data_IF_729517311433
#
_entry.id   IF_729517311433
#
_cell.length_a   1.000
_cell.length_b   1.000
_cell.length_c   1.000
_cell.angle_alpha   90.00
_cell.angle_beta   90.00
_cell.angle_gamma   90.00
#
_symmetry.space_group_name_H-M   'P 1'
#
loop_
_entity.id
_entity.type
_entity.pdbx_description
1 polymer ?
#
# COMPACT_ATOMS: atom_id res chain seq x y z
N UNK A 1 -25.79 5.75 13.92
CA UNK A 1 -24.54 6.21 13.71
C UNK A 1 -24.74 6.73 12.09
N UNK A 2 -23.75 8.13 11.98
CA UNK A 2 -23.92 8.61 10.45
C UNK A 2 -23.29 7.38 9.23
N UNK A 3 -23.76 7.83 7.76
CA UNK A 3 -23.57 7.20 6.53
C UNK A 3 -21.73 6.97 6.59
N UNK A 4 -21.22 8.65 6.97
CA UNK A 4 -19.90 8.58 6.82
C UNK A 4 -18.75 7.90 7.44
N UNK A 5 -19.52 7.86 8.56
CA UNK A 5 -18.54 7.00 9.80
C UNK A 5 -18.52 5.27 9.76
N UNK A 6 -19.98 5.23 9.07
CA UNK A 6 -20.10 3.98 8.31
C UNK A 6 -19.13 3.13 7.60
N UNK A 7 -19.10 4.43 6.44
CA UNK A 7 -18.37 3.87 5.47
C UNK A 7 -16.55 3.81 5.76
N UNK A 8 -16.37 4.98 6.24
CA UNK A 8 -15.11 5.21 6.95
C UNK A 8 -14.59 3.76 7.81
N UNK A 9 -15.30 3.20 8.14
CA UNK A 9 -15.15 2.10 9.45
C UNK A 9 -14.92 0.63 8.02
N UNK A 10 -16.06 1.26 7.23
CA UNK A 10 -15.89 -0.25 6.01
C UNK A 10 -14.62 -0.03 5.36
N UNK A 11 -14.14 0.89 4.98
CA UNK A 11 -12.88 0.96 4.11
C UNK A 11 -11.86 0.53 4.87
N UNK A 12 -11.77 0.97 5.68
CA UNK A 12 -10.63 0.03 6.69
C UNK A 12 -10.54 -1.19 7.34
N UNK A 13 -12.08 -1.77 7.49
CA UNK A 13 -11.57 -3.22 7.77
C UNK A 13 -11.60 -3.58 6.07
N UNK A 14 -12.18 -3.30 5.22
CA UNK A 14 -11.68 -3.69 3.72
C UNK A 14 -10.42 -3.66 3.38
N UNK A 15 -9.92 -2.36 3.05
CA UNK A 15 -8.51 -2.63 3.11
C UNK A 15 -7.49 -3.49 4.04
N UNK A 16 -8.02 -3.91 5.33
CA UNK A 16 -6.96 -5.13 5.69
C UNK A 16 -7.24 -5.97 5.29
N UNK A 17 -8.61 -6.83 5.28
CA UNK A 17 -9.28 -7.72 4.56
C UNK A 17 -8.50 -8.55 3.17
N UNK A 18 -8.53 -7.08 2.69
CA UNK A 18 -8.72 -6.88 0.80
C UNK A 18 -7.02 -7.40 1.33
N UNK A 19 -6.35 -6.95 1.78
CA UNK A 19 -4.52 -6.92 1.43
C UNK A 19 -4.34 -8.29 2.01
N UNK A 20 -5.14 -8.94 3.23
CA UNK A 20 -4.54 -10.46 3.51
C UNK A 20 -5.14 -11.60 2.73
N UNK A 21 -5.87 -11.18 2.04
CA UNK A 21 -6.56 -12.05 0.87
C UNK A 21 -5.57 -11.92 -0.35
N UNK A 22 -5.15 -11.01 -0.81
CA UNK A 22 -4.24 -10.83 -1.57
C UNK A 22 -2.65 -11.16 -1.51
N UNK A 23 -2.27 -10.80 -0.15
CA UNK A 23 -0.77 -11.07 0.54
C UNK A 23 -0.32 -12.62 0.26
N UNK A 24 -1.16 -13.74 -0.31
CA UNK A 24 -0.01 -15.20 -0.31
C UNK A 24 0.01 -15.23 -1.98
N UNK A 25 -0.66 -14.65 -2.80
CA UNK A 25 -0.79 -14.37 -4.24
C UNK A 25 0.42 -13.40 -4.95
N UNK A 26 0.83 -12.29 -3.90
CA UNK A 26 1.51 -11.22 -4.45
C UNK A 26 2.94 -11.60 -5.50
N UNK A 27 2.75 -10.84 -6.06
CA UNK A 27 3.99 -10.87 -7.34
C UNK A 27 4.20 -11.97 -8.28
N UNK A 28 2.68 -13.37 -7.84
CA UNK A 28 2.19 -14.20 -9.29
C UNK A 28 2.12 -13.72 -10.84
N UNK A 29 3.17 -13.76 -11.29
CA UNK A 29 2.86 -13.68 -12.72
C UNK A 29 2.32 -14.24 -13.51
N UNK A 30 2.03 -15.72 -13.00
CA UNK A 30 1.10 -16.39 -13.47
C UNK A 30 0.07 -17.08 -13.11
N UNK A 31 -1.18 -16.80 -13.53
CA UNK A 31 -2.63 -17.24 -12.72
C UNK A 31 -2.59 -18.89 -12.60
N UNK A 32 -1.94 -19.47 -13.05
CA UNK A 32 -1.88 -20.86 -13.11
C UNK A 32 -1.01 -21.51 -11.93
N UNK A 33 0.00 -20.98 -11.77
CA UNK A 33 0.95 -20.84 -10.72
C UNK A 33 0.13 -20.74 -9.40
N UNK A 34 -0.81 -20.06 -9.40
CA UNK A 34 -1.44 -19.77 -7.91
C UNK A 34 -2.73 -20.87 -7.86
N UNK A 35 -3.11 -21.53 -9.11
CA UNK A 35 -3.87 -22.41 -8.76
C UNK A 35 -3.57 -23.56 -8.60
N UNK A 36 -2.19 -23.93 -9.16
CA UNK A 36 -1.46 -25.15 -8.77
C UNK A 36 -0.65 -25.07 -6.75
N UNK A 37 -0.15 -23.96 -6.75
CA UNK A 37 0.41 -23.90 -5.05
C UNK A 37 -0.67 -24.13 -4.39
N UNK A 38 -2.32 -23.20 -4.53
CA UNK A 38 -3.30 -23.68 -3.38
C UNK A 38 -4.30 -24.39 -3.92
N UNK A 39 -4.03 -24.97 -4.94
CA UNK A 39 -5.14 -26.60 -5.16
C UNK A 39 -6.45 -26.00 -5.66
N UNK A 40 -6.18 -24.88 -6.55
CA UNK A 40 -7.66 -24.09 -6.52
C UNK A 40 -7.31 -22.37 -6.69
N UNK A 41 -8.66 -22.17 -6.59
CA UNK A 41 -8.63 -20.53 -6.79
C UNK A 41 -8.40 -20.02 -4.87
N UNK A 42 -7.70 -19.26 -5.47
CA UNK A 42 -8.10 -18.59 -3.50
C UNK A 42 -9.04 -18.27 -3.43
N UNK A 43 -10.28 -18.04 -2.23
CA UNK A 43 -11.12 -17.85 -1.32
C UNK A 43 -11.53 -17.06 0.15
N UNK A 44 -10.41 -17.20 0.46
CA UNK A 44 -10.02 -16.67 1.45
C UNK A 44 -8.72 -16.26 2.14
N UNK A 45 -8.76 -16.04 3.63
CA UNK A 45 -7.36 -15.92 4.55
C UNK A 45 -6.35 -17.29 3.78
N UNK A 46 -5.44 -16.95 3.37
CA UNK A 46 -4.31 -18.17 3.55
C UNK A 46 -2.96 -17.47 4.14
N UNK A 47 -1.92 -18.90 4.11
CA UNK A 47 -0.39 -18.34 4.62
C UNK A 47 -0.09 -18.04 3.28
N UNK A 48 0.85 -17.06 3.05
CA UNK A 48 2.17 -17.45 1.25
C UNK A 48 2.83 -18.29 1.70
N UNK A 49 2.97 -19.50 0.64
CA UNK A 49 3.97 -20.72 0.51
C UNK A 49 5.22 -20.04 0.83
N UNK A 50 6.01 -20.89 1.18
CA UNK A 50 7.53 -20.53 1.53
C UNK A 50 8.18 -20.39 0.44
N UNK A 51 7.98 -21.17 -0.30
CA UNK A 51 8.61 -21.20 -1.96
C UNK A 51 7.29 -20.44 -2.79
N UNK A 52 8.19 -19.35 -3.55
CA UNK A 52 7.37 -18.43 -4.50
C UNK A 52 7.94 -18.89 -6.25
N UNK A 53 7.17 -19.35 -7.34
CA UNK A 53 7.49 -19.56 -8.47
C UNK A 53 8.52 -18.90 -9.24
N UNK A 54 8.12 -17.58 -9.29
CA UNK A 54 8.74 -16.59 -9.82
C UNK A 54 9.63 -15.66 -9.06
N UNK A 55 9.65 -15.67 -7.73
CA UNK A 55 10.91 -15.09 -7.23
C UNK A 55 11.85 -14.20 -7.23
N UNK A 56 12.10 -13.14 -7.91
CA UNK A 56 13.13 -11.95 -7.76
C UNK A 56 13.94 -11.35 -6.42
N UNK A 57 13.46 -11.90 -5.50
CA UNK A 57 13.51 -10.99 -3.93
C UNK A 57 15.12 -10.94 -3.98
N UNK A 58 16.17 -12.21 -4.09
CA UNK A 58 17.42 -11.84 -4.47
C UNK A 58 17.92 -10.96 -5.61
N UNK A 59 16.86 -10.62 -6.30
CA UNK A 59 17.33 -9.70 -6.84
C UNK A 59 17.17 -8.03 -6.81
N UNK A 60 16.02 -7.68 -5.55
CA UNK A 60 15.76 -6.39 -5.23
C UNK A 60 17.13 -6.09 -4.13
N UNK A 61 17.76 -4.63 -4.34
CA UNK A 61 18.85 -3.84 -3.41
C UNK A 61 17.97 -3.75 -2.08
N UNK A 62 19.56 -4.42 -1.40
CA UNK A 62 18.59 -4.78 0.28
C UNK A 62 19.46 -3.36 1.20
N UNK A 63 20.07 -2.07 0.16
CA UNK A 63 20.91 -1.35 0.25
C UNK A 63 20.13 0.52 0.00
N UNK A 64 18.76 0.04 -1.13
CA UNK A 64 18.00 0.86 -1.48
C UNK A 64 16.90 0.61 -2.43
N UNK A 65 17.02 1.56 -3.21
CA UNK A 65 15.28 1.43 -4.34
C UNK A 65 16.14 -0.15 -5.54
N UNK A 66 15.15 0.09 -5.77
CA UNK A 66 15.07 -0.88 -7.19
C UNK A 66 15.95 -2.29 -7.32
N UNK A 67 16.72 -2.96 -8.26
CA UNK A 67 17.62 -3.92 -7.93
C UNK A 67 18.66 -3.58 -7.95
N UNK A 68 19.84 -4.70 -7.29
CA UNK A 68 21.08 -4.77 -7.20
C UNK A 68 21.71 -4.62 -8.61
N UNK A 69 22.72 -3.80 -9.16
CA UNK A 69 23.12 -3.89 -10.19
C UNK A 69 24.43 -3.91 -10.36
N UNK A 70 25.59 -4.98 -10.74
CA UNK A 70 26.82 -4.90 -10.96
C UNK A 70 27.29 -3.96 -10.85
N UNK A 71 27.06 -2.91 -11.44
CA UNK A 71 28.04 -1.47 -11.62
C UNK A 71 27.26 -0.13 -10.64
N UNK A 72 26.84 -0.30 -8.87
CA UNK A 72 26.66 0.44 -8.09
C UNK A 72 27.85 0.90 -7.61
N UNK A 73 28.68 1.63 -7.83
CA UNK A 73 29.98 2.16 -7.38
C UNK A 73 30.46 2.80 -5.62
N UNK A 74 29.38 2.55 -5.50
CA UNK A 74 29.29 2.96 -3.89
C UNK A 74 28.14 1.49 -3.04
N UNK A 75 28.94 0.71 -2.55
CA UNK A 75 28.31 0.05 -1.67
C UNK A 75 27.79 0.56 -0.56
N UNK A 76 26.45 1.06 -0.67
CA UNK A 76 26.15 1.30 0.79
C UNK A 76 25.66 0.48 1.55
N UNK A 77 26.06 0.34 3.10
CA UNK A 77 25.44 -0.84 3.94
C UNK A 77 24.10 -0.92 3.74
N UNK A 78 23.29 -2.56 3.63
CA UNK A 78 22.32 -2.77 2.96
C UNK A 78 21.50 -2.37 4.90
N UNK A 79 20.34 -2.05 4.67
CA UNK A 79 19.10 -1.25 5.26
C UNK A 79 17.84 -2.27 5.72
N UNK A 80 17.83 -3.43 4.82
CA UNK A 80 18.02 -4.62 5.11
C UNK A 80 18.21 -5.68 5.98
N UNK A 81 17.52 -6.10 7.11
CA UNK A 81 18.32 -6.65 8.29
C UNK A 81 19.03 -6.25 9.31
N UNK A 82 19.52 -5.22 9.23
CA UNK A 82 20.05 -3.93 10.06
C UNK A 82 19.05 -2.64 10.37
N UNK A 83 18.46 -2.28 9.73
CA UNK A 83 17.86 -0.95 10.13
C UNK A 83 16.19 -0.99 9.96
N UNK A 84 15.57 -2.01 9.12
CA UNK A 84 14.85 -2.19 9.03
C UNK A 84 14.66 -3.93 8.55
N UNK A 85 13.30 -4.40 8.69
CA UNK A 85 13.18 -6.00 8.25
C UNK A 85 15.03 -6.83 9.24
N UNK A 86 14.42 -6.34 10.41
CA UNK A 86 15.77 -7.24 11.07
C UNK A 86 15.67 -8.19 11.04
N UNK A 87 16.86 -8.86 11.45
CA UNK A 87 17.67 -10.56 10.97
C UNK A 87 17.20 -10.89 9.67
N UNK A 88 16.20 -10.43 8.62
CA UNK A 88 15.54 -11.22 7.40
C UNK A 88 16.94 -10.92 6.28
N UNK A 89 17.73 -10.10 6.71
CA UNK A 89 18.54 -10.19 5.56
C UNK A 89 18.95 -11.51 4.57
N UNK A 90 19.19 -12.64 5.14
CA UNK A 90 18.95 -13.99 4.36
C UNK A 90 18.32 -14.09 3.82
N UNK A 91 17.11 -14.43 3.52
CA UNK A 91 15.89 -14.13 2.94
C UNK A 91 16.21 -13.32 1.52
N UNK A 92 16.22 -12.18 1.25
CA UNK A 92 16.60 -11.42 0.55
C UNK A 92 18.07 -11.62 -0.36
N UNK A 93 19.06 -12.35 0.35
CA UNK A 93 20.31 -12.84 -0.24
C UNK A 93 20.83 -14.43 -0.65
N UNK A 94 19.33 -14.78 -0.25
CA UNK A 94 19.54 -16.81 -0.67
C UNK A 94 19.85 -16.58 -2.67
N UNK A 95 20.74 -18.00 -2.51
CA UNK A 95 20.82 -18.33 -4.11
C UNK A 95 19.77 -19.07 -4.36
N UNK A 96 18.99 -19.56 -3.63
CA UNK A 96 17.78 -20.59 -4.40
C UNK A 96 16.60 -20.02 -4.75
N UNK A 97 16.53 -18.46 -4.64
CA UNK A 97 15.81 -17.73 -5.85
C UNK A 97 14.53 -17.64 -5.85
N UNK A 98 13.84 -18.66 -4.48
CA UNK A 98 12.46 -19.23 -4.38
C UNK A 98 11.37 -18.55 -3.08
N UNK A 99 12.53 -17.81 -2.34
CA UNK A 99 11.58 -17.24 -1.27
C UNK A 99 10.91 -16.57 -1.91
N UNK A 100 9.19 -16.24 -0.70
CA UNK A 100 8.19 -15.80 -1.21
C UNK A 100 8.45 -14.52 -0.42
N UNK A 101 8.00 -13.36 -1.30
CA UNK A 101 7.79 -11.83 -0.57
C UNK A 101 7.82 -11.73 0.80
N UNK A 102 6.59 -12.26 1.12
CA UNK A 102 6.04 -12.15 2.67
C UNK A 102 6.47 -13.55 3.73
N UNK A 103 7.58 -14.06 3.06
CA UNK A 103 7.42 -15.21 3.94
C UNK A 103 7.52 -15.21 5.28
N UNK A 104 7.07 -15.60 5.94
CA UNK A 104 6.58 -15.71 7.62
C UNK A 104 5.19 -15.35 7.98
N UNK A 105 4.50 -14.61 6.93
CA UNK A 105 3.31 -13.97 7.53
C UNK A 105 2.74 -15.50 7.59
N UNK A 106 1.16 -15.09 8.49
CA UNK A 106 0.20 -16.17 8.04
C UNK A 106 -1.12 -15.50 7.71
N UNK A 107 -2.09 -16.47 7.70
CA UNK A 107 -3.08 -16.51 7.36
C UNK A 107 -3.78 -15.31 8.16
N UNK A 108 -4.34 -13.95 7.48
CA UNK A 108 -5.12 -13.33 8.03
C UNK A 108 -4.63 -11.57 8.53
N UNK A 109 -2.88 -12.38 8.30
CA UNK A 109 -2.44 -11.24 8.48
C UNK A 109 -1.90 -9.85 7.70
N UNK A 110 -1.40 -8.89 7.89
CA UNK A 110 -1.55 -8.01 6.61
C UNK A 110 -0.06 -7.68 6.47
N UNK A 111 0.40 -7.40 5.02
CA UNK A 111 1.34 -6.59 4.61
C UNK A 111 1.99 -5.41 5.24
N UNK A 112 3.00 -5.20 5.10
CA UNK A 112 3.75 -3.71 5.53
C UNK A 112 3.25 -2.39 5.32
N UNK A 113 2.62 -2.09 3.96
CA UNK A 113 2.37 -1.41 3.73
C UNK A 113 1.01 -1.00 4.54
N UNK A 114 -0.08 -1.62 5.05
CA UNK A 114 -1.57 -1.86 5.25
C UNK A 114 -0.88 -2.07 6.83
N UNK A 115 0.02 -2.54 7.32
CA UNK A 115 0.88 -1.77 8.55
C UNK A 115 0.64 -0.53 8.93
N UNK A 116 1.42 -0.14 8.33
CA UNK A 116 2.16 1.22 8.46
C UNK A 116 0.90 2.43 7.92
N UNK A 117 -0.18 1.81 7.17
CA UNK A 117 -1.17 2.53 7.04
C UNK A 117 -2.09 3.02 8.69
N UNK A 118 -2.12 1.66 9.31
CA UNK A 118 -3.30 1.09 10.32
C UNK A 118 -2.28 2.36 11.64
N UNK A 119 -1.31 1.80 11.49
CA UNK A 119 -0.18 2.73 12.19
C UNK A 119 -0.22 4.08 12.10
N UNK A 120 -0.41 4.62 10.64
CA UNK A 120 -0.88 6.28 11.03
C UNK A 120 -2.16 6.51 11.04
N UNK A 121 -3.43 5.91 11.23
CA UNK A 121 -4.83 6.26 11.91
C UNK A 121 -4.42 6.33 13.17
N UNK A 122 -4.00 5.66 13.48
CA UNK A 122 -3.53 5.50 15.25
C UNK A 122 -2.56 6.48 15.44
N UNK A 123 -2.29 6.79 15.16
CA UNK A 123 -1.12 7.78 15.57
C UNK A 123 -1.78 9.32 15.65
N UNK A 124 -2.21 9.33 14.18
CA UNK A 124 -3.71 10.51 13.83
C UNK A 124 -4.62 10.52 15.13
N UNK A 125 -5.12 9.48 15.72
CA UNK A 125 -6.65 9.17 16.28
C UNK A 125 -5.91 9.59 17.61
N UNK A 126 -5.04 8.52 18.01
CA UNK A 126 -4.47 8.64 19.58
C UNK A 126 -4.18 10.11 19.79
N UNK A 127 -3.52 10.54 18.82
CA UNK A 127 -2.99 12.10 19.04
C UNK A 127 -3.87 13.41 19.17
N UNK A 128 -5.08 13.25 18.70
CA UNK A 128 -6.45 13.93 18.99
C UNK A 128 -6.47 14.96 17.98
N UNK A 129 -5.62 14.71 16.57
CA UNK A 129 -5.80 15.51 15.82
C UNK A 129 -7.33 15.55 15.21
N UNK A 130 -7.83 16.78 14.85
CA UNK A 130 -8.80 17.60 14.23
C UNK A 130 -9.03 17.30 13.11
N UNK A 131 -7.57 17.65 12.37
CA UNK A 131 -7.30 18.21 11.30
C UNK A 131 -6.27 17.37 11.02
N UNK A 132 -6.05 16.23 10.13
CA UNK A 132 -4.76 16.03 10.04
C UNK A 132 -4.04 16.22 8.89
N UNK A 133 -4.75 17.48 8.29
CA UNK A 133 -3.63 18.45 7.15
C UNK A 133 -2.94 19.32 7.57
N UNK A 134 -2.70 19.18 9.62
CA UNK A 134 -1.55 20.09 10.01
C UNK A 134 -0.42 19.16 9.99
N UNK A 135 0.87 20.08 9.63
CA UNK A 135 2.31 20.20 10.06
C UNK A 135 2.62 18.66 11.07
N UNK A 136 2.11 19.18 12.39
CA UNK A 136 2.55 18.56 13.55
C UNK A 136 1.86 16.74 13.06
N UNK A 137 0.63 16.99 12.67
CA UNK A 137 0.16 15.36 12.31
C UNK A 137 0.45 14.40 11.23
N UNK A 138 1.28 15.14 10.53
CA UNK A 138 2.45 14.44 9.15
C UNK A 138 3.65 14.09 9.78
N UNK A 139 4.21 14.71 10.75
CA UNK A 139 5.27 14.84 11.81
C UNK A 139 5.23 13.44 12.80
N UNK A 140 4.25 13.40 13.90
CA UNK A 140 3.53 12.41 14.30
C UNK A 140 3.68 11.24 13.42
N UNK A 141 3.24 11.02 12.75
CA UNK A 141 2.92 9.59 11.59
C UNK A 141 4.50 9.26 10.95
N UNK A 142 5.07 10.50 10.70
CA UNK A 142 6.33 9.91 10.30
C UNK A 142 7.22 9.28 11.11
N UNK A 143 7.49 9.74 12.66
CA UNK A 143 8.05 9.48 13.79
C UNK A 143 7.82 8.08 13.82
N UNK A 144 6.41 7.88 14.10
CA UNK A 144 5.91 6.50 14.33
C UNK A 144 6.05 5.58 13.28
N UNK A 145 6.30 5.74 11.78
CA UNK A 145 7.19 5.38 10.96
C UNK A 145 7.80 4.46 10.96
N UNK A 146 9.22 5.64 11.40
CA UNK A 146 10.33 5.69 11.45
C UNK A 146 10.66 4.72 12.78
N UNK A 147 10.08 4.72 14.15
CA UNK A 147 10.18 3.87 15.09
C UNK A 147 9.68 2.60 14.80
N UNK A 148 8.83 2.00 13.82
CA UNK A 148 7.91 1.25 13.92
C UNK A 148 8.98 0.47 13.12
N UNK A 149 9.36 0.45 11.83
CA UNK A 149 10.23 -0.04 11.07
C UNK A 149 11.27 -0.02 11.47
N UNK A 150 12.13 0.56 11.89
CA UNK A 150 13.62 0.60 12.84
C UNK A 150 13.33 -0.44 13.83
N UNK A 151 12.31 -0.47 14.76
CA UNK A 151 12.24 -1.44 15.51
C UNK A 151 12.23 -3.19 15.48
N UNK A 152 13.26 -3.68 16.03
CA UNK A 152 13.33 -5.42 15.93
C UNK A 152 12.16 -6.19 16.52
N UNK A 153 11.79 -7.28 15.57
CA UNK A 153 10.51 -7.62 15.67
C UNK A 153 8.73 -6.68 16.03
N UNK A 154 9.29 -5.92 15.29
CA UNK A 154 7.83 -5.07 15.23
C UNK A 154 6.42 -5.79 14.28
N UNK A 155 7.38 -6.37 13.38
CA UNK A 155 5.95 -6.71 12.65
C UNK A 155 6.89 -8.04 12.06
N UNK A 156 6.18 -9.20 11.44
CA UNK A 156 6.67 -10.38 10.93
C UNK A 156 6.94 -10.55 9.36
N UNK A 157 6.41 -9.05 8.61
CA UNK A 157 6.48 -9.55 7.18
C UNK A 157 8.31 -9.11 6.41
N UNK A 158 8.56 -9.96 5.40
CA UNK A 158 9.99 -10.17 5.04
C UNK A 158 10.25 -9.58 3.98
N UNK A 159 9.11 -8.39 3.50
CA UNK A 159 9.07 -7.51 2.21
C UNK A 159 8.86 -6.35 2.55
N UNK A 160 9.39 -4.93 2.05
CA UNK A 160 9.45 -4.03 2.27
C UNK A 160 9.62 -3.03 0.50
N UNK A 161 8.87 -2.53 0.18
CA UNK A 161 9.08 -1.77 -1.09
C UNK A 161 10.29 -0.90 -1.51
N UNK A 162 10.42 -1.05 -2.24
CA UNK A 162 11.46 -0.28 -3.09
C UNK A 162 11.45 1.57 -2.05
N UNK A 163 10.44 1.81 -1.66
CA UNK A 163 10.22 3.36 -1.44
C UNK A 163 10.79 3.30 0.40
N UNK A 164 10.41 2.26 0.74
CA UNK A 164 10.74 2.43 2.30
C UNK A 164 12.28 1.77 2.14
N UNK A 165 12.82 1.49 1.44
CA UNK A 165 14.47 0.65 1.38
C UNK A 165 15.21 2.35 0.97
N UNK A 166 14.39 2.98 0.29
CA UNK A 166 15.47 4.32 -0.28
C UNK A 166 14.81 5.28 0.77
N UNK A 167 13.66 5.63 2.11
CA UNK A 167 13.92 5.98 2.97
C UNK A 167 14.66 6.14 3.55
N UNK A 168 14.90 4.47 4.12
CA UNK A 168 15.91 4.35 5.29
C UNK A 168 17.10 4.24 4.93
N UNK A 169 17.42 3.80 3.33
CA UNK A 169 18.70 4.44 2.77
C UNK A 169 19.59 5.33 2.91
N UNK A 170 18.84 6.86 3.45
CA UNK A 170 18.33 7.91 3.42
C UNK A 170 18.88 8.59 4.80
N UNK A 171 17.85 7.84 5.24
CA UNK A 171 18.04 8.13 6.71
C UNK A 171 18.90 7.45 7.82
N UNK A 172 19.54 7.07 7.22
CA UNK A 172 20.72 6.12 7.96
C UNK A 172 21.81 6.95 8.14
N UNK A 173 22.02 7.93 7.68
CA UNK A 173 22.92 9.07 7.48
C UNK A 173 22.73 10.01 8.48
N UNK A 174 21.79 10.51 9.18
CA UNK A 174 21.31 10.97 10.33
C UNK A 174 20.53 11.05 11.24
N UNK A 175 20.53 9.54 11.42
CA UNK A 175 19.12 9.28 11.54
C UNK A 175 18.21 10.16 12.71
N UNK A 176 17.38 11.15 12.46
CA UNK A 176 16.63 11.94 13.16
C UNK A 176 15.61 11.07 14.12
N UNK A 177 15.21 11.41 15.23
CA UNK A 177 14.53 10.51 16.12
C UNK A 177 12.91 11.36 16.17
N UNK A 178 13.05 13.07 16.46
CA UNK A 178 12.25 13.46 17.00
C UNK A 178 11.46 13.60 15.73
N UNK A 179 10.12 14.14 15.88
CA UNK A 179 8.76 14.28 14.68
C UNK A 179 9.47 15.34 13.71
N UNK A 180 9.61 16.67 14.90
CA UNK A 180 10.34 17.71 13.98
C UNK A 180 11.43 17.88 13.22
N UNK A 181 12.63 16.54 13.40
CA UNK A 181 13.73 16.56 12.89
C UNK A 181 13.07 15.57 11.97
N UNK A 182 12.35 14.52 11.82
CA UNK A 182 11.98 13.17 11.27
C UNK A 182 11.51 14.09 9.98
N UNK A 183 10.70 14.49 10.34
CA UNK A 183 10.09 15.94 8.94
C UNK A 183 10.32 16.56 8.07
N UNK A 184 11.26 17.42 8.88
CA UNK A 184 12.35 18.19 8.45
C UNK A 184 13.60 17.36 7.46
N UNK A 185 13.84 16.13 7.64
CA UNK A 185 14.30 15.60 6.91
C UNK A 185 13.80 15.01 5.84
N UNK A 186 12.69 13.75 6.16
CA UNK A 186 11.51 14.08 4.96
C UNK A 186 10.51 14.97 3.79
N UNK A 187 11.18 16.13 4.50
CA UNK A 187 10.60 17.55 3.55
C UNK A 187 11.89 17.66 2.22
N UNK A 188 13.25 17.47 2.57
CA UNK A 188 14.37 17.98 2.29
C UNK A 188 15.08 17.05 1.26
N UNK A 189 14.68 15.39 2.22
CA UNK A 189 14.84 14.19 0.96
C UNK A 189 13.75 14.39 -0.25
N UNK A 190 12.26 14.87 0.20
CA UNK A 190 11.45 14.81 -0.59
C UNK A 190 11.88 15.75 -2.24
N UNK A 191 11.82 16.95 -1.29
CA UNK A 191 12.48 18.47 -2.47
C UNK A 191 14.02 18.07 -3.49
N UNK A 192 14.76 17.11 -2.89
CA UNK A 192 16.00 16.69 -3.17
C UNK A 192 15.77 15.44 -4.75
N UNK A 193 14.96 14.80 -3.93
CA UNK A 193 14.40 13.44 -5.21
C UNK A 193 13.88 13.81 -6.32
N UNK A 194 12.71 15.21 -6.02
CA UNK A 194 11.99 15.45 -6.64
C UNK A 194 12.53 16.85 -7.79
N UNK A 195 13.22 17.33 -7.39
CA UNK A 195 14.39 18.25 -8.46
C UNK A 195 15.31 17.31 -8.99
N UNK A 196 15.00 16.00 -8.56
CA UNK A 196 16.59 15.71 -10.05
C UNK A 196 16.07 15.26 -11.06
N UNK A 197 17.02 15.39 -11.79
CA UNK A 197 16.96 15.53 -13.48
C UNK A 197 16.42 13.81 -14.24
N UNK A 198 16.56 13.03 -13.18
CA UNK A 198 16.37 11.52 -13.49
C UNK A 198 15.58 11.20 -11.87
N UNK A 199 14.29 10.81 -12.23
CA UNK A 199 13.59 10.64 -10.94
C UNK A 199 13.64 8.96 -11.05
N UNK A 200 13.71 8.54 -10.27
CA UNK A 200 14.03 7.09 -9.69
C UNK A 200 12.41 6.41 -9.56
N UNK A 201 11.69 5.56 -10.98
CA UNK A 201 11.03 4.99 -11.22
C UNK A 201 10.18 3.90 -10.25
N UNK A 202 11.40 3.48 -9.48
CA UNK A 202 10.80 2.43 -8.48
C UNK A 202 10.50 3.36 -7.28
N UNK A 203 10.25 4.52 -7.27
CA UNK A 203 8.96 5.28 -6.13
C UNK A 203 8.40 5.88 -7.14
N UNK A 204 7.79 5.98 -7.66
CA UNK A 204 6.52 5.41 -8.63
C UNK A 204 5.81 4.00 -8.35
N UNK A 205 5.29 4.06 -7.09
CA UNK A 205 4.57 2.60 -6.32
C UNK A 205 3.34 2.70 -6.04
N UNK A 206 2.58 1.88 -6.23
CA UNK A 206 1.40 2.05 -5.78
C UNK A 206 1.46 1.87 -4.69
N UNK A 207 2.63 1.31 -3.50
CA UNK A 207 2.67 1.27 -2.61
C UNK A 207 1.74 2.73 -1.50
N UNK A 208 1.78 3.75 -2.20
CA UNK A 208 1.22 5.30 -2.19
C UNK A 208 0.20 4.74 -2.08
N UNK A 209 -1.00 4.31 -2.22
CA UNK A 209 -2.52 4.19 -2.13
C UNK A 209 -2.20 3.98 -0.40
N UNK A 210 -2.35 3.03 0.07
CA UNK A 210 -2.52 2.48 1.01
C UNK A 210 -2.10 3.61 2.13
N UNK A 211 -1.17 3.95 2.00
CA UNK A 211 -0.29 5.00 3.01
C UNK A 211 -1.28 6.32 2.76
N UNK A 212 -1.66 6.58 2.45
CA UNK A 212 -2.38 7.93 1.84
C UNK A 212 -4.39 7.84 2.56
N UNK A 213 -4.68 6.44 2.94
CA UNK A 213 -5.98 5.98 3.29
C UNK A 213 -6.04 7.10 4.48
N UNK A 214 -5.50 7.04 5.22
CA UNK A 214 -5.67 7.38 6.79
C UNK A 214 -6.20 8.93 6.68
N UNK A 215 -4.98 9.99 5.87
CA UNK A 215 -5.50 11.26 5.70
C UNK A 215 -6.87 11.08 5.41
N UNK A 216 -6.99 10.24 3.90
CA UNK A 216 -8.24 10.73 3.30
C UNK A 216 -9.93 10.03 3.85
N UNK A 217 -9.51 9.00 4.90
CA UNK A 217 -10.77 8.25 5.54
C UNK A 217 -11.07 9.59 6.90
N UNK A 218 -9.86 9.78 7.71
CA UNK A 218 -10.04 11.11 9.00
C UNK A 218 -10.34 12.32 8.45
N UNK A 219 -10.15 12.44 7.07
CA UNK A 219 -10.59 13.68 6.31
C UNK A 219 -12.32 13.63 6.21
N UNK A 220 -13.15 12.40 6.25
CA UNK A 220 -14.14 12.12 5.85
C UNK A 220 -15.18 13.67 5.61
N UNK A 221 -15.00 14.34 6.46
CA UNK A 221 -15.89 15.20 7.04
C UNK A 221 -15.56 16.83 6.49
N UNK A 222 -14.40 16.51 6.39
CA UNK A 222 -13.55 18.04 5.80
C UNK A 222 -14.31 17.76 4.48
N UNK A 223 -13.75 19.62 4.01
CA UNK A 223 -13.95 19.63 2.30
C UNK A 223 -13.30 18.58 1.45
N UNK A 224 -13.57 18.45 0.24
CA UNK A 224 -12.64 17.38 -0.54
C UNK A 224 -11.23 18.22 -0.50
N UNK A 225 -11.04 19.33 -1.20
CA UNK A 225 -9.63 20.13 -1.16
C UNK A 225 -8.88 19.63 -0.07
N UNK A 226 -9.28 19.54 1.25
CA UNK A 226 -8.56 19.06 2.64
C UNK A 226 -8.21 17.78 2.54
N UNK A 227 -9.52 17.36 2.19
CA UNK A 227 -8.74 15.62 2.58
C UNK A 227 -7.66 15.23 1.35
N UNK A 228 -7.50 15.63 0.54
CA UNK A 228 -6.73 15.52 -0.88
C UNK A 228 -5.73 16.28 -0.77
N UNK A 229 -5.52 17.64 -0.21
CA UNK A 229 -3.93 18.35 0.23
C UNK A 229 -3.59 17.40 1.29
N UNK A 230 -4.22 16.87 2.76
CA UNK A 230 -3.56 16.36 3.44
C UNK A 230 -3.21 14.88 3.40
N UNK A 231 -3.73 14.04 1.99
CA UNK A 231 -2.91 13.16 1.38
C UNK A 231 -1.82 13.42 0.32
N UNK A 232 -1.75 14.02 -0.40
CA UNK A 232 -1.06 14.68 -1.21
C UNK A 232 0.51 15.30 -0.47
N UNK A 233 0.09 16.03 0.49
CA UNK A 233 1.22 16.17 1.21
C UNK A 233 2.10 15.10 2.11
N UNK A 234 1.18 14.28 3.10
CA UNK A 234 1.91 13.44 3.41
C UNK A 234 2.68 12.35 2.42
N UNK A 235 2.12 11.86 1.50
CA UNK A 235 2.34 10.75 0.34
C UNK A 235 3.89 11.61 -0.67
N UNK A 236 4.03 12.82 -0.65
CA UNK A 236 5.14 13.31 -1.11
C UNK A 236 6.62 13.24 -0.05
N UNK A 237 6.73 12.82 1.23
CA UNK A 237 7.42 12.48 2.30
C UNK A 237 7.86 11.66 2.19
N UNK A 238 7.31 10.67 1.69
CA UNK A 238 7.45 9.00 2.01
C UNK A 238 7.72 8.20 0.20
N UNK A 239 7.08 8.99 -0.45
CA UNK A 239 7.13 8.58 -2.31
C UNK A 239 7.68 9.54 -2.78
N UNK A 240 8.36 10.62 -3.11
CA UNK A 240 8.97 11.67 -3.41
C UNK A 240 9.53 11.16 -5.64
N UNK A 241 8.49 10.82 -5.93
CA UNK A 241 8.05 10.85 -7.60
C UNK A 241 7.31 12.30 -7.92
N UNK A 242 7.74 12.76 -9.00
CA UNK A 242 7.09 13.78 -9.76
C UNK A 242 5.12 13.14 -10.26
N UNK A 243 5.30 12.15 -10.27
CA UNK A 243 3.77 12.27 -11.10
C UNK A 243 3.52 11.31 -9.58
N UNK A 244 3.53 11.11 -8.87
CA UNK A 244 2.86 10.20 -7.42
C UNK A 244 1.55 11.21 -7.03
N UNK A 245 1.85 12.54 -6.76
CA UNK A 245 0.93 13.55 -6.41
C UNK A 245 -0.24 13.53 -7.15
N UNK A 246 -0.28 13.52 -8.48
CA UNK A 246 -0.89 13.54 -9.43
C UNK A 246 -2.20 11.69 -8.94
N UNK A 247 -1.65 10.87 -9.13
CA UNK A 247 -2.69 9.57 -8.64
C UNK A 247 -3.03 9.89 -7.68
N UNK A 248 -2.24 10.17 -6.73
CA UNK A 248 -3.14 10.44 -4.98
C UNK A 248 -4.42 11.57 -5.17
N UNK A 249 -4.06 12.79 -5.67
CA UNK A 249 -4.95 13.71 -5.65
C UNK A 249 -6.23 13.09 -6.68
N UNK A 250 -6.19 12.13 -7.71
CA UNK A 250 -6.74 11.61 -8.25
C UNK A 250 -7.91 10.45 -7.59
N UNK A 251 -7.03 9.74 -6.89
CA UNK A 251 -7.56 8.66 -6.14
C UNK A 251 -8.22 9.10 -4.70
N UNK A 252 -7.73 10.34 -4.17
CA UNK A 252 -8.47 10.95 -2.88
C UNK A 252 -9.79 11.72 -3.22
N UNK A 253 -9.94 12.57 -4.13
CA UNK A 253 -10.81 12.57 -4.47
C UNK A 253 -12.22 11.76 -4.74
N UNK A 254 -11.71 10.42 -5.71
CA UNK A 254 -12.63 9.90 -5.82
C UNK A 254 -13.09 8.69 -4.55
N UNK A 255 -12.45 9.10 -3.64
CA UNK A 255 -12.19 8.42 -2.59
C UNK A 255 -13.15 9.09 -1.66
N UNK A 256 -12.67 10.28 -1.09
CA UNK A 256 -13.48 11.32 -1.12
C UNK A 256 -15.25 11.49 -1.00
N UNK A 257 -15.22 11.94 -2.22
CA UNK A 257 -16.45 11.94 -3.05
C UNK A 257 -17.57 10.16 -2.89
N UNK A 258 -16.93 8.85 -2.83
CA UNK A 258 -17.35 7.97 -2.47
C UNK A 258 -18.08 7.55 -0.94
N UNK A 259 -16.97 8.06 -0.01
CA UNK A 259 -17.60 8.38 1.80
C UNK A 259 -18.40 9.46 1.88
N UNK A 260 -18.43 10.47 0.67
CA UNK A 260 -19.86 10.95 0.75
C UNK A 260 -21.02 10.37 0.14
N UNK A 261 -20.90 9.64 -0.50
CA UNK A 261 -22.30 8.87 -0.95
C UNK A 261 -22.12 8.99 -2.37
N UNK A 262 -21.87 8.87 -3.00
CA UNK A 262 -20.95 8.67 -4.35
C UNK A 262 -21.15 7.49 -4.91
N UNK A 263 -21.68 7.09 -5.94
CA UNK A 263 -21.20 5.74 -6.70
C UNK A 263 -19.68 5.80 -6.82
N UNK A 264 -19.57 4.59 -6.46
CA UNK A 264 -18.09 3.66 -6.83
C UNK A 264 -17.55 3.75 -8.59
N UNK A 265 -18.80 3.20 -9.41
CA UNK A 265 -18.30 2.89 -10.42
C UNK A 265 -18.23 4.38 -11.36
N UNK A 266 -19.00 5.28 -11.11
CA UNK A 266 -19.21 6.85 -11.85
C UNK A 266 -17.80 7.28 -11.09
N UNK A 267 -17.34 6.88 -10.00
CA UNK A 267 -15.89 8.13 -10.00
C UNK A 267 -14.68 7.33 -10.10
N UNK A 268 -14.80 5.62 -10.04
CA UNK A 268 -13.54 4.77 -10.68
C UNK A 268 -13.63 5.51 -12.09
N UNK A 269 -15.03 5.42 -12.69
CA UNK A 269 -14.53 6.23 -14.68
C UNK A 269 -13.93 7.48 -14.96
N UNK A 270 -14.73 8.17 -14.30
CA UNK A 270 -13.94 9.76 -13.92
C UNK A 270 -12.86 9.52 -13.48
N UNK A 271 -12.12 9.16 -12.58
CA UNK A 271 -10.57 8.74 -12.24
C UNK A 271 -10.13 8.40 -13.57
N UNK A 272 -10.34 7.48 -14.76
CA UNK A 272 -9.98 6.26 -14.99
C UNK A 272 -9.52 7.16 -16.37
N UNK A 273 -11.13 8.14 -17.15
CA UNK A 273 -10.59 9.15 -17.82
C UNK A 273 -9.79 10.45 -17.72
N UNK A 274 -9.67 10.73 -16.23
CA UNK A 274 -8.44 11.59 -16.21
C UNK A 274 -7.20 11.48 -16.19
N UNK A 275 -7.40 10.05 -15.93
CA UNK A 275 -5.81 9.14 -16.37
C UNK A 275 -5.55 8.89 -18.08
N UNK A 276 -6.44 9.02 -18.65
CA UNK A 276 -6.74 8.75 -20.46
C UNK A 276 -6.62 7.41 -20.30
N UNK A 277 -7.12 6.29 -19.26
CA UNK A 277 -6.86 4.61 -19.53
C UNK A 277 -8.04 4.31 -19.79
N UNK A 278 -9.17 5.15 -19.10
CA UNK A 278 -10.70 4.50 -19.33
C UNK A 278 -10.74 3.33 -20.09
N UNK A 279 -10.10 3.26 -21.80
CA UNK A 279 -10.50 2.81 -22.93
C UNK A 279 -10.24 1.26 -22.70
N UNK A 280 -8.52 1.67 -22.36
CA UNK A 280 -7.75 0.21 -22.12
C UNK A 280 -8.13 -0.88 -20.71
N UNK A 281 -8.16 0.17 -19.72
CA UNK A 281 -9.28 -0.38 -18.57
C UNK A 281 -10.61 -1.17 -18.40
N UNK A 282 -11.69 -1.05 -19.72
CA UNK A 282 -13.00 -1.83 -20.29
C UNK A 282 -12.67 -2.86 -19.98
N UNK A 283 -11.69 -3.14 -21.18
CA UNK A 283 -11.10 -4.72 -21.76
C UNK A 283 -10.79 -5.71 -20.84
N UNK A 284 -9.73 -5.15 -19.33
CA UNK A 284 -9.88 -6.11 -18.28
C UNK A 284 -11.45 -6.22 -17.52
N UNK A 285 -11.86 -5.51 -17.08
CA UNK A 285 -13.70 -4.72 -16.56
C UNK A 285 -14.56 -5.67 -16.92
N UNK A 286 -14.36 -5.93 -18.37
CA UNK A 286 -15.42 -7.02 -18.99
C UNK A 286 -14.60 -8.08 -18.94
N UNK A 287 -13.41 -8.48 -18.92
CA UNK A 287 -13.07 -9.79 -18.39
C UNK A 287 -13.25 -10.44 -16.82
N UNK A 288 -12.75 -9.34 -16.33
CA UNK A 288 -13.17 -9.34 -14.92
C UNK A 288 -14.78 -9.60 -14.30
N UNK A 289 -15.52 -9.62 -14.93
CA UNK A 289 -16.94 -9.57 -15.15
C UNK A 289 -17.48 -11.15 -15.12
N UNK A 290 -16.41 -11.86 -16.40
CA UNK A 290 -16.83 -13.10 -16.29
C UNK A 290 -17.03 -14.34 -15.08
N UNK A 291 -15.75 -13.76 -14.19
CA UNK A 291 -15.59 -14.29 -12.89
C UNK A 291 -16.63 -14.03 -11.52
N UNK A 292 -18.03 -14.23 -11.84
CA UNK A 292 -19.05 -14.27 -10.96
C UNK A 292 -18.63 -15.18 -10.08
N UNK A 293 -18.71 -15.06 -8.90
CA UNK A 293 -18.58 -15.89 -7.81
C UNK A 293 -19.61 -16.66 -7.85
N UNK A 294 -19.47 -18.24 -8.05
CA UNK A 294 -20.16 -19.24 -7.62
C UNK A 294 -21.94 -18.39 -6.64
N UNK A 295 -22.97 -18.93 -7.19
CA UNK A 295 -24.60 -18.47 -6.44
C UNK A 295 -24.37 -19.16 -5.16
N UNK A 296 -23.59 -19.72 -4.27
CA UNK A 296 -23.39 -20.67 -3.11
C UNK A 296 -23.73 -19.71 -1.95
N UNK A 297 -24.36 -18.69 -1.89
CA UNK A 297 -24.96 -18.00 -0.68
C UNK A 297 -26.49 -18.08 -1.04
N UNK A 298 -26.94 -18.26 -1.74
CA UNK A 298 -28.41 -18.14 -1.84
C UNK A 298 -28.98 -19.69 -0.98
N UNK A 299 -29.49 -18.96 -0.10
CA UNK A 299 -30.04 -20.18 1.59
C UNK A 299 -30.74 -18.71 2.50
N UNK A 300 -32.19 -18.88 2.02
CA UNK A 300 -32.92 -17.49 2.94
C UNK A 300 -33.20 -18.13 4.19
N UNK A 301 -32.96 -17.01 4.91
CA UNK A 301 -33.72 -16.46 6.28
C UNK A 301 -32.80 -14.97 7.15
N UNK A 302 -33.26 -14.18 7.40
CA UNK A 302 -32.77 -12.91 8.51
C UNK A 302 -31.33 -12.42 7.99
N UNK A 303 -31.31 -11.20 8.13
CA UNK A 303 -30.37 -9.60 8.08
C UNK A 303 -29.14 -10.23 8.75
N UNK A 304 -28.22 -10.98 7.39
CA UNK A 304 -26.73 -10.92 7.59
C UNK A 304 -25.66 -9.72 7.12
N UNK A 305 -25.11 -9.36 7.84
CA UNK A 305 -23.98 -7.91 7.77
C UNK A 305 -23.36 -8.42 7.24
N UNK A 306 -23.03 -10.03 6.39
CA UNK A 306 -22.02 -10.49 5.60
C UNK A 306 -22.16 -10.77 3.87
N UNK A 307 -23.42 -10.12 3.59
CA UNK A 307 -23.62 -9.80 2.33
C UNK A 307 -22.99 -8.72 1.33
N UNK A 308 -22.65 -7.41 2.27
CA UNK A 308 -22.12 -6.45 1.46
C UNK A 308 -20.83 -6.00 1.49
N UNK A 309 -19.93 -7.38 1.96
CA UNK A 309 -18.58 -7.54 1.73
C UNK A 309 -17.76 -7.85 0.84
N UNK A 310 -18.86 -8.66 0.04
CA UNK A 310 -18.69 -9.75 -1.15
C UNK A 310 -18.81 -8.74 -2.78
N UNK A 311 -19.47 -7.31 -2.33
CA UNK A 311 -19.95 -6.46 -3.68
C UNK A 311 -18.49 -5.14 -3.10
N UNK A 312 -18.06 -4.99 -1.94
CA UNK A 312 -17.04 -4.39 -1.49
C UNK A 312 -15.80 -4.60 -2.32
N UNK A 313 -15.48 -6.28 -1.71
CA UNK A 313 -14.91 -7.32 -2.20
C UNK A 313 -14.35 -6.80 -3.84
N UNK A 314 -15.40 -7.13 -4.34
CA UNK A 314 -15.60 -7.21 -6.00
C UNK A 314 -15.30 -5.43 -7.04
N UNK A 315 -15.65 -4.54 -6.03
CA UNK A 315 -15.30 -3.23 -6.24
C UNK A 315 -13.62 -2.94 -6.06
N UNK A 316 -13.12 -3.59 -4.93
CA UNK A 316 -11.64 -3.30 -4.57
C UNK A 316 -11.23 -4.32 -5.51
N UNK A 317 -11.23 -5.42 -5.51
CA UNK A 317 -10.85 -6.10 -6.20
C UNK A 317 -10.89 -5.73 -7.73
N UNK A 318 -11.62 -5.13 -8.33
CA UNK A 318 -12.19 -4.38 -9.65
C UNK A 318 -10.94 -3.38 -9.46
N UNK A 319 -11.18 -2.18 -8.85
CA UNK A 319 -10.35 -1.05 -8.62
C UNK A 319 -8.84 -1.43 -8.29
N UNK A 320 -8.22 -1.75 -7.72
CA UNK A 320 -7.20 -2.72 -7.43
C UNK A 320 -6.54 -3.37 -8.24
N UNK A 321 -7.51 -4.48 -9.46
CA UNK A 321 -7.09 -5.45 -9.92
C UNK A 321 -6.90 -4.14 -11.84
N UNK A 322 -7.71 -3.26 -11.60
CA UNK A 322 -7.00 -2.36 -12.89
C UNK A 322 -6.73 -1.35 -12.64
N UNK A 323 -6.17 -0.97 -11.27
CA UNK A 323 -4.99 -0.44 -10.94
C UNK A 323 -3.71 -1.21 -11.54
N UNK A 324 -3.72 -2.74 -10.50
CA UNK A 324 -2.43 -3.13 -10.69
C UNK A 324 -2.14 -3.64 -11.79
N UNK A 325 -3.04 -3.81 -12.68
CA UNK A 325 -3.25 -4.23 -14.15
C UNK A 325 -2.43 -3.44 -15.32
N UNK A 326 -2.69 -1.68 -14.82
CA UNK A 326 -2.22 -0.59 -15.77
C UNK A 326 -0.71 0.10 -15.05
N UNK A 327 -0.20 -0.15 -14.18
CA UNK A 327 1.36 -0.16 -13.57
C UNK A 327 2.81 -1.22 -14.38
#
# INVERSE_FOLDING_TARGET
>A
MSQVRRAVSEALWTMCAADSMSMPVHWYYDVQDIRTDFRGWISGFNSPRERHPSSILSLSNTAGSGRTTWTSGQKRPPVVGSVILHDKLHLWTTSSGSVHYHHGLQAGENTLNVLCALRAARTLVCGGFTDVSQRDARAAVLSDYVHFLTTPHSHRDTYAESVHRSFFSDWQDSRPTSPSQVLTFAEKRSKLKTSSSSSDSQLDAIGCLPMILPFVLLSASANEQQAVSAAVDFVKLTHPHPRVPEYVSIYSRALHAVLGGAGVREQAERALRTLDVWDVCQSYSHTAARYRCPSAFHNKSLLDPRKDVCVCLNVCVRVCVCLCVCV
#
